data_IF_380155573383
#
_entry.id   IF_380155573383
#
_cell.length_a   1.000
_cell.length_b   1.000
_cell.length_c   1.000
_cell.angle_alpha   90.00
_cell.angle_beta   90.00
_cell.angle_gamma   90.00
#
_symmetry.space_group_name_H-M   'P 1'
#
loop_
_entity.id
_entity.type
_entity.pdbx_description
1 polymer ?
#
# COMPACT_ATOMS: atom_id res chain seq x y z
N UNK A 1 -13.69 61.57 -17.52
CA UNK A 1 -12.43 61.14 -17.14
C UNK A 1 -12.65 60.98 -15.74
N UNK A 2 -12.29 59.54 -15.45
CA UNK A 2 -12.51 59.03 -14.05
C UNK A 2 -10.90 57.77 -14.00
N UNK A 3 -10.08 58.10 -14.19
CA UNK A 3 -8.42 57.03 -14.49
C UNK A 3 -7.92 58.07 -13.32
N UNK A 4 -8.10 57.75 -12.01
CA UNK A 4 -7.19 58.25 -11.71
C UNK A 4 -7.05 57.90 -9.78
N UNK A 5 -8.32 57.15 -9.26
CA UNK A 5 -8.64 56.17 -7.76
C UNK A 5 -8.44 54.77 -7.95
N UNK A 6 -8.34 54.10 -8.97
CA UNK A 6 -7.63 52.97 -9.01
C UNK A 6 -6.64 52.12 -9.09
N UNK A 7 -5.41 53.24 -9.27
CA UNK A 7 -4.29 53.03 -9.38
C UNK A 7 -3.64 53.10 -7.97
N UNK A 8 -3.89 53.45 -7.23
CA UNK A 8 -3.01 54.16 -5.73
C UNK A 8 -3.90 52.64 -4.82
N UNK A 9 -5.06 52.28 -5.11
CA UNK A 9 -4.98 51.19 -4.24
C UNK A 9 -4.48 49.96 -4.78
N UNK A 10 -4.28 49.79 -6.02
CA UNK A 10 -3.70 48.51 -6.40
C UNK A 10 -2.06 48.97 -6.35
N UNK A 11 -1.54 49.72 -5.84
CA UNK A 11 0.07 50.01 -5.86
C UNK A 11 0.20 49.48 -4.13
N UNK A 12 -0.75 50.05 -3.53
CA UNK A 12 -0.50 49.84 -2.05
C UNK A 12 -1.20 48.34 -1.94
N UNK A 13 -2.04 47.25 -2.40
CA UNK A 13 -2.50 46.12 -2.45
C UNK A 13 -1.44 45.70 -3.15
N UNK A 14 -0.27 45.62 -4.27
CA UNK A 14 1.03 45.35 -4.12
C UNK A 14 2.01 45.81 -3.76
N UNK A 15 2.28 46.77 -3.25
CA UNK A 15 3.19 46.26 -2.35
C UNK A 15 3.45 45.48 -0.91
N UNK A 16 1.67 45.51 -0.47
CA UNK A 16 1.93 44.71 1.01
C UNK A 16 1.75 43.02 0.44
N UNK A 17 1.52 42.85 -0.83
CA UNK A 17 1.50 41.63 -1.28
C UNK A 17 3.69 40.96 -1.69
N UNK A 18 4.24 42.45 -1.90
CA UNK A 18 5.61 41.98 -2.23
C UNK A 18 6.14 42.36 -0.83
N UNK A 19 5.77 43.09 0.42
CA UNK A 19 6.27 43.18 1.39
C UNK A 19 6.03 41.78 2.86
N UNK A 20 5.02 40.95 2.52
CA UNK A 20 4.57 39.96 2.96
C UNK A 20 5.31 38.76 2.63
N UNK A 21 5.88 38.90 1.47
CA UNK A 21 6.56 37.61 0.81
C UNK A 21 8.08 37.49 0.96
N UNK A 22 8.55 37.95 1.62
CA UNK A 22 10.12 38.15 2.35
C UNK A 22 9.80 38.24 3.44
N UNK A 23 9.66 36.86 4.23
CA UNK A 23 10.63 36.35 5.78
C UNK A 23 10.27 34.83 5.58
N UNK A 24 10.04 34.12 4.47
CA UNK A 24 10.77 32.70 4.78
C UNK A 24 12.02 32.99 3.44
N UNK A 25 13.35 33.01 4.67
CA UNK A 25 14.38 33.00 4.02
C UNK A 25 14.64 31.09 3.75
N UNK A 26 14.09 30.62 2.35
CA UNK A 26 14.57 29.79 1.64
C UNK A 26 16.75 30.04 1.71
N UNK A 27 16.88 29.85 2.61
CA UNK A 27 18.59 29.23 2.86
C UNK A 27 17.96 28.36 1.61
N UNK A 28 18.17 28.08 0.52
CA UNK A 28 19.07 26.98 -0.33
C UNK A 28 20.63 26.97 0.13
N UNK A 29 20.57 26.46 1.10
CA UNK A 29 21.87 25.51 2.06
C UNK A 29 21.87 24.97 1.03
N UNK A 30 23.05 25.41 0.22
CA UNK A 30 24.01 24.26 -0.96
C UNK A 30 24.18 23.00 0.15
N UNK A 31 23.57 21.97 -0.01
CA UNK A 31 24.01 21.24 0.74
C UNK A 31 25.35 20.85 0.77
N UNK A 32 26.17 21.25 1.31
CA UNK A 32 27.65 20.42 1.21
C UNK A 32 27.84 19.17 0.54
N UNK A 33 28.30 19.08 -0.24
CA UNK A 33 28.14 17.41 -0.96
C UNK A 33 29.62 16.78 0.09
N UNK A 34 29.21 15.35 0.18
CA UNK A 34 30.21 14.61 0.80
C UNK A 34 31.35 14.24 -0.20
N UNK A 35 32.98 14.70 0.65
CA UNK A 35 33.57 13.99 0.19
C UNK A 35 34.17 12.36 -0.05
N UNK A 36 34.53 12.59 -1.70
CA UNK A 36 34.71 10.88 -1.44
C UNK A 36 35.29 9.84 -0.25
N UNK A 37 35.85 10.21 0.75
CA UNK A 37 36.03 9.02 1.65
C UNK A 37 34.77 9.59 3.11
N UNK A 38 34.40 10.62 2.92
CA UNK A 38 33.06 10.80 3.87
C UNK A 38 31.84 10.17 3.91
N UNK A 39 31.71 9.73 1.81
CA UNK A 39 30.70 9.62 1.14
C UNK A 39 30.63 7.79 1.64
N UNK A 40 32.11 7.16 1.51
CA UNK A 40 32.31 5.82 1.68
C UNK A 40 32.48 5.66 3.60
N UNK A 41 32.47 6.48 4.05
CA UNK A 41 31.94 6.10 5.66
C UNK A 41 30.38 6.07 6.08
N UNK A 42 30.27 6.95 5.41
CA UNK A 42 28.77 7.13 5.24
C UNK A 42 28.22 5.84 4.72
N UNK A 43 28.66 5.36 3.49
CA UNK A 43 27.67 4.13 2.95
C UNK A 43 27.80 2.90 3.76
N UNK A 44 29.63 2.73 4.51
CA UNK A 44 29.12 1.57 5.19
C UNK A 44 28.71 1.68 6.48
N UNK A 45 28.39 2.74 7.19
CA UNK A 45 27.85 2.77 8.15
C UNK A 45 26.08 2.63 7.69
N UNK A 46 25.09 3.12 6.67
CA UNK A 46 24.29 3.18 6.61
C UNK A 46 23.83 1.75 6.07
N UNK A 47 24.88 1.10 5.76
CA UNK A 47 24.98 -0.27 5.02
C UNK A 47 24.69 -1.57 6.50
N UNK A 48 25.90 -1.22 7.76
CA UNK A 48 25.15 -2.50 8.50
C UNK A 48 24.25 -1.79 9.16
N UNK A 49 23.94 -0.28 9.55
CA UNK A 49 23.07 0.06 10.38
C UNK A 49 21.58 -0.50 9.35
N UNK A 50 21.28 -0.37 8.16
CA UNK A 50 19.83 -0.68 7.80
C UNK A 50 19.76 -2.31 6.89
N UNK A 51 20.89 -2.16 6.23
CA UNK A 51 20.83 -3.64 5.80
C UNK A 51 19.87 -2.98 4.25
N UNK A 52 20.11 -2.12 3.22
CA UNK A 52 19.38 -1.50 2.37
C UNK A 52 19.71 -2.57 1.10
N UNK A 53 18.87 -2.49 0.05
CA UNK A 53 19.09 -2.89 -1.15
C UNK A 53 20.06 -2.43 -2.06
N UNK A 54 21.16 -2.65 -2.99
CA UNK A 54 21.56 -1.85 -3.30
C UNK A 54 21.38 -0.95 -4.15
N UNK A 55 20.16 -0.36 -4.90
CA UNK A 55 19.99 0.58 -5.60
C UNK A 55 19.35 1.33 -4.34
N UNK A 56 18.54 1.30 -3.28
CA UNK A 56 18.66 2.11 -2.42
C UNK A 56 19.94 2.53 -1.65
N UNK A 57 21.10 1.38 -1.65
CA UNK A 57 22.03 2.03 -0.86
C UNK A 57 22.69 3.08 -2.42
N UNK A 58 22.87 3.09 -2.83
CA UNK A 58 23.26 4.03 -4.46
C UNK A 58 22.53 5.70 -4.36
N UNK A 59 20.86 5.33 -4.48
CA UNK A 59 20.35 6.39 -4.13
C UNK A 59 20.47 7.45 -2.99
N UNK A 60 21.14 6.86 -1.89
CA UNK A 60 21.23 7.54 -0.99
C UNK A 60 22.80 8.17 -0.87
N UNK A 61 23.77 7.25 -2.15
CA UNK A 61 24.73 8.09 -2.05
C UNK A 61 24.34 9.57 -3.09
N UNK A 62 24.00 9.43 -4.21
CA UNK A 62 23.72 10.25 -4.56
C UNK A 62 22.97 11.41 -4.17
N UNK A 63 21.99 11.09 -3.39
CA UNK A 63 21.73 12.21 -2.57
C UNK A 63 22.65 13.20 -1.71
N UNK A 64 23.69 12.32 -1.17
CA UNK A 64 24.99 13.09 -0.58
C UNK A 64 26.33 12.87 -1.33
N UNK A 65 26.17 12.42 -2.33
CA UNK A 65 27.55 12.97 -2.57
C UNK A 65 27.42 13.22 -4.44
N UNK A 66 28.46 13.68 -5.33
CA UNK A 66 28.53 13.85 -6.70
C UNK A 66 28.27 12.45 -7.44
N UNK A 67 27.79 12.58 -8.59
CA UNK A 67 27.71 11.17 -8.96
C UNK A 67 28.57 10.08 -9.42
N UNK A 68 29.74 11.08 -10.33
CA UNK A 68 30.84 9.97 -10.34
C UNK A 68 31.42 9.76 -8.75
N UNK A 69 31.17 10.32 -7.87
CA UNK A 69 31.93 9.74 -6.36
C UNK A 69 30.70 8.58 -5.67
N UNK A 70 29.60 8.36 -5.68
CA UNK A 70 28.96 7.72 -5.78
C UNK A 70 28.87 6.69 -6.14
N UNK A 71 28.83 6.22 -7.52
CA UNK A 71 29.57 5.21 -8.24
C UNK A 71 30.44 4.43 -7.97
N UNK A 72 31.83 5.49 -8.18
CA UNK A 72 33.39 4.44 -7.56
C UNK A 72 32.72 4.19 -5.70
N UNK A 73 32.02 5.23 -5.52
CA UNK A 73 32.34 4.21 -4.40
C UNK A 73 31.66 2.96 -3.80
N UNK A 74 29.87 3.38 -4.34
CA UNK A 74 29.31 2.03 -4.63
C UNK A 74 29.75 0.84 -4.84
N UNK A 75 30.67 0.89 -6.09
CA UNK A 75 31.63 -0.21 -6.49
C UNK A 75 32.72 -0.60 -5.41
N UNK A 76 33.49 0.12 -5.07
CA UNK A 76 34.68 -0.13 -4.01
C UNK A 76 33.69 -0.77 -2.88
N UNK A 77 32.60 -0.88 -2.19
CA UNK A 77 32.52 -1.62 -1.25
C UNK A 77 31.03 -2.53 -1.87
N UNK A 78 30.78 -3.11 -3.06
CA UNK A 78 29.73 -3.65 -3.61
C UNK A 78 30.15 -5.05 -3.05
N UNK A 79 31.40 -5.86 -2.98
CA UNK A 79 32.03 -6.95 -2.55
C UNK A 79 31.68 -7.32 -1.26
N UNK A 80 30.98 -6.18 0.00
CA UNK A 80 30.96 -6.31 0.73
C UNK A 80 29.17 -6.47 1.48
N UNK A 81 28.46 -6.08 0.21
CA UNK A 81 27.11 -6.23 0.20
C UNK A 81 26.60 -7.67 -0.08
N UNK A 82 25.47 -7.87 0.72
CA UNK A 82 24.70 -9.43 0.81
C UNK A 82 23.71 -9.54 -0.11
N UNK A 83 22.72 -8.80 -0.75
CA UNK A 83 21.76 -8.30 -0.86
C UNK A 83 20.57 -9.53 -1.52
N UNK A 84 21.60 -10.60 -1.87
CA UNK A 84 20.96 -12.00 -1.60
C UNK A 84 20.27 -12.54 -0.34
N UNK A 85 20.92 -12.36 0.30
CA UNK A 85 20.69 -12.66 2.07
C UNK A 85 19.72 -11.74 2.08
N UNK A 86 20.20 -10.61 2.30
CA UNK A 86 19.02 -9.45 3.00
C UNK A 86 17.62 -9.82 2.24
N UNK A 87 17.44 -10.10 0.65
CA UNK A 87 16.37 -10.30 0.32
C UNK A 87 15.88 -11.03 1.05
N UNK A 88 16.27 -12.86 0.58
CA UNK A 88 15.82 -13.88 1.48
C UNK A 88 15.28 -13.63 2.82
N UNK A 89 16.00 -12.97 3.64
CA UNK A 89 15.85 -12.68 4.91
C UNK A 89 14.40 -11.82 5.52
N UNK A 90 14.52 -10.94 4.28
CA UNK A 90 13.16 -10.13 4.48
C UNK A 90 12.43 -10.35 4.02
N UNK A 91 12.22 -11.73 2.87
CA UNK A 91 10.79 -13.03 2.11
C UNK A 91 10.60 -13.51 3.73
N UNK A 92 11.39 -13.71 4.38
CA UNK A 92 11.01 -14.89 5.19
C UNK A 92 10.31 -14.33 6.39
N UNK A 93 10.52 -13.10 6.57
CA UNK A 93 9.94 -12.48 7.66
C UNK A 93 8.89 -11.97 7.40
N UNK A 94 8.42 -11.83 6.14
CA UNK A 94 6.79 -11.46 5.60
C UNK A 94 6.33 -12.72 5.49
N UNK A 95 6.70 -13.81 5.07
CA UNK A 95 5.96 -15.02 5.45
C UNK A 95 5.95 -15.36 6.93
N UNK A 96 6.28 -15.47 7.33
CA UNK A 96 6.50 -15.49 8.98
C UNK A 96 5.34 -14.72 9.38
N UNK A 97 5.19 -13.40 8.96
CA UNK A 97 3.91 -12.68 9.70
C UNK A 97 2.99 -12.53 8.39
N UNK A 98 2.48 -13.61 7.70
CA UNK A 98 1.53 -14.33 7.00
C UNK A 98 0.98 -13.27 5.95
N UNK A 99 2.09 -12.45 5.15
CA UNK A 99 1.85 -11.72 4.34
C UNK A 99 1.64 -12.40 2.91
N UNK A 100 0.78 -11.83 1.87
CA UNK A 100 0.67 -12.80 0.54
C UNK A 100 1.74 -11.99 -0.07
N UNK A 101 1.47 -13.14 -1.37
CA UNK A 101 3.01 -12.85 -2.66
C UNK A 101 2.57 -10.93 -3.03
N UNK A 102 1.46 -10.42 -3.40
CA UNK A 102 0.99 -9.41 -4.02
C UNK A 102 1.98 -8.13 -2.92
N UNK A 103 1.86 -8.57 -1.70
CA UNK A 103 2.53 -7.50 -0.63
C UNK A 103 3.53 -7.44 -0.60
N UNK A 104 4.49 -8.68 -0.65
CA UNK A 104 5.90 -9.21 0.01
C UNK A 104 6.12 -8.73 -1.85
N UNK A 105 5.42 -8.90 -3.14
CA UNK A 105 6.15 -8.18 -4.14
C UNK A 105 6.38 -6.17 -3.99
N UNK A 106 5.19 -6.21 -3.76
CA UNK A 106 5.17 -4.13 -3.13
C UNK A 106 6.34 -4.05 -2.37
N UNK A 107 6.52 -4.19 -1.32
CA UNK A 107 7.11 -3.89 -0.62
C UNK A 107 8.75 -4.52 -0.46
N UNK A 108 9.07 -5.02 -1.70
CA UNK A 108 10.36 -4.93 -2.13
C UNK A 108 10.73 -4.49 -2.48
N UNK A 109 9.77 -4.23 -3.88
CA UNK A 109 9.77 -3.21 -5.04
C UNK A 109 9.98 -1.57 -4.58
N UNK A 110 9.14 -1.77 -3.32
CA UNK A 110 9.08 -0.05 -2.86
C UNK A 110 10.72 0.12 -2.21
N UNK A 111 11.41 -1.25 -1.91
CA UNK A 111 12.44 -1.11 -1.32
C UNK A 111 13.96 -1.15 -2.58
N UNK A 112 13.47 -0.83 -3.65
CA UNK A 112 14.05 -1.19 -4.98
C UNK A 112 15.08 -2.12 -4.91
N UNK A 113 14.48 -3.60 -4.30
CA UNK A 113 15.14 -4.64 -4.83
C UNK A 113 15.01 -4.98 -6.34
N UNK A 114 16.10 -5.69 -6.95
CA UNK A 114 15.54 -6.09 -7.95
C UNK A 114 14.68 -7.14 -8.45
N UNK A 115 13.62 -7.01 -9.23
CA UNK A 115 12.75 -7.50 -9.28
C UNK A 115 12.82 -9.19 -9.80
N UNK A 116 13.92 -9.42 -10.44
CA UNK A 116 14.28 -10.59 -10.66
C UNK A 116 14.95 -12.12 -9.85
N UNK A 117 15.58 -11.29 -8.78
CA UNK A 117 15.82 -11.43 -7.27
C UNK A 117 14.78 -11.80 -6.83
N UNK A 118 13.40 -11.01 -6.27
CA UNK A 118 12.76 -11.69 -5.95
C UNK A 118 11.53 -12.22 -6.29
N UNK A 119 11.71 -12.01 -7.82
CA UNK A 119 10.92 -13.51 -8.12
C UNK A 119 11.78 -14.99 -8.21
N UNK A 120 12.47 -15.21 -8.23
CA UNK A 120 13.55 -15.92 -8.24
C UNK A 120 12.98 -16.94 -6.72
N UNK A 121 12.65 -16.16 -6.06
CA UNK A 121 12.60 -16.79 -4.49
C UNK A 121 10.83 -17.02 -4.69
N UNK A 122 10.49 -16.10 -4.85
CA UNK A 122 8.72 -16.38 -4.49
C UNK A 122 7.66 -17.29 -5.97
N UNK A 123 8.44 -17.33 -6.77
CA UNK A 123 8.06 -18.32 -8.32
C UNK A 123 7.62 -19.71 -7.56
N UNK A 124 8.77 -19.97 -7.19
CA UNK A 124 8.79 -21.66 -6.40
C UNK A 124 7.95 -21.88 -5.47
N UNK A 125 7.71 -20.89 -5.00
CA UNK A 125 7.11 -21.32 -3.62
C UNK A 125 4.86 -20.50 -4.06
N UNK A 126 5.38 -19.88 -5.19
CA UNK A 126 3.92 -19.85 -5.69
C UNK A 126 3.27 -21.26 -6.46
N UNK A 127 4.48 -22.17 -7.34
CA UNK A 127 4.22 -23.43 -7.90
C UNK A 127 4.48 -24.17 -7.10
N UNK A 128 4.43 -24.16 -5.73
CA UNK A 128 4.84 -25.52 -5.07
C UNK A 128 3.59 -26.38 -4.56
N UNK A 129 2.11 -26.06 -4.75
CA UNK A 129 0.96 -26.43 -4.66
C UNK A 129 0.29 -26.09 -3.69
N UNK A 130 1.09 -25.49 -2.26
CA UNK A 130 0.76 -25.00 -1.54
C UNK A 130 0.64 -23.60 -0.99
N UNK A 131 -0.40 -23.34 -0.31
CA UNK A 131 -0.68 -21.98 0.23
C UNK A 131 0.98 -21.72 1.41
N UNK A 132 1.27 -20.53 1.11
CA UNK A 132 2.05 -19.37 2.08
C UNK A 132 1.22 -19.14 3.28
N UNK A 133 0.08 -19.45 3.09
CA UNK A 133 -0.85 -18.51 4.24
C UNK A 133 -1.45 -19.43 4.89
N UNK A 134 -1.20 -19.42 6.65
CA UNK A 134 -0.93 -20.13 7.77
C UNK A 134 -2.68 -20.38 8.03
N UNK A 135 -3.27 -21.50 7.78
CA UNK A 135 -4.80 -22.19 7.72
C UNK A 135 -5.60 -21.46 8.99
N UNK A 136 -4.90 -21.73 9.92
CA UNK A 136 -5.09 -20.91 11.98
C UNK A 136 -5.49 -19.50 11.44
N UNK A 137 -4.24 -18.76 11.11
CA UNK A 137 -4.18 -17.26 10.44
C UNK A 137 -5.55 -16.66 9.45
N UNK A 138 -5.63 -17.86 8.70
CA UNK A 138 -6.52 -17.70 7.71
C UNK A 138 -8.51 -17.73 8.22
N UNK A 139 -8.16 -18.54 9.25
CA UNK A 139 -9.49 -18.66 9.58
C UNK A 139 -9.96 -17.54 11.07
N UNK A 140 -8.88 -17.15 11.60
CA UNK A 140 -9.12 -15.83 12.51
C UNK A 140 -8.94 -14.39 11.34
N UNK A 141 -8.62 -14.52 10.09
CA UNK A 141 -8.68 -13.57 9.17
C UNK A 141 -10.13 -13.07 8.98
N UNK A 142 -10.45 -14.43 8.49
CA UNK A 142 -12.25 -14.41 8.26
C UNK A 142 -12.64 -14.04 9.17
N UNK A 143 -12.84 -14.47 9.98
CA UNK A 143 -13.85 -14.25 11.28
C UNK A 143 -13.56 -12.70 11.54
N UNK A 144 -12.62 -12.22 11.58
CA UNK A 144 -12.12 -10.45 11.81
C UNK A 144 -12.97 -10.00 10.33
N UNK A 145 -12.88 -10.30 9.16
CA UNK A 145 -13.87 -10.05 7.80
C UNK A 145 -15.22 -9.93 8.22
N UNK A 146 -15.47 -11.37 8.33
CA UNK A 146 -17.33 -11.41 8.58
C UNK A 146 -17.74 -10.75 9.81
N UNK A 147 -16.97 -10.11 10.98
CA UNK A 147 -17.31 -9.59 11.79
C UNK A 147 -17.65 -8.21 11.58
N UNK A 148 -17.34 -7.21 10.40
CA UNK A 148 -17.13 -6.35 9.69
C UNK A 148 -17.82 -6.40 8.76
N UNK A 149 -18.87 -7.10 8.53
CA UNK A 149 -19.70 -7.16 7.41
C UNK A 149 -18.98 -7.68 5.97
N UNK A 150 -18.34 -8.30 5.88
CA UNK A 150 -17.55 -8.44 4.57
C UNK A 150 -18.30 -9.32 3.95
N UNK A 151 -18.18 -9.60 2.60
CA UNK A 151 -18.73 -11.04 2.08
C UNK A 151 -17.61 -11.77 1.24
N UNK A 152 -18.11 -12.97 1.49
CA UNK A 152 -17.60 -14.17 0.83
C UNK A 152 -16.59 -13.99 -0.47
N UNK A 153 -16.89 -13.56 -1.59
CA UNK A 153 -16.79 -12.96 -2.38
C UNK A 153 -15.28 -11.87 -2.24
N UNK A 154 -15.70 -10.93 -1.52
CA UNK A 154 -14.86 -9.58 -0.97
C UNK A 154 -13.57 -10.47 -0.34
N UNK A 155 -14.14 -11.50 0.67
CA UNK A 155 -12.79 -11.93 1.43
C UNK A 155 -11.89 -13.28 0.49
N UNK A 156 -12.47 -13.91 -0.41
CA UNK A 156 -12.18 -14.51 -1.49
C UNK A 156 -10.94 -13.77 -2.00
N UNK A 157 -11.11 -12.80 -2.61
CA UNK A 157 -10.80 -12.00 -3.70
C UNK A 157 -9.06 -11.50 -2.89
N UNK A 158 -9.41 -11.13 -1.94
CA UNK A 158 -8.70 -10.06 -1.29
C UNK A 158 -7.48 -11.26 -0.61
N UNK A 159 -7.96 -12.63 -0.15
CA UNK A 159 -6.82 -13.24 0.40
C UNK A 159 -6.42 -14.19 -0.49
N UNK A 160 -7.19 -14.68 -1.33
CA UNK A 160 -6.88 -15.63 -2.70
C UNK A 160 -5.84 -15.15 -3.72
N UNK A 161 -4.71 -15.72 -4.05
CA UNK A 161 -3.96 -14.93 -4.84
C UNK A 161 -3.14 -16.26 -5.73
N UNK A 162 -3.09 -17.84 -5.21
CA UNK A 162 -3.15 -18.96 -5.73
C UNK A 162 -3.82 -19.22 -5.90
N UNK A 163 -3.65 -20.69 -7.13
CA UNK A 163 -4.57 -21.93 -6.93
C UNK A 163 -5.04 -22.46 -5.50
N UNK A 164 -4.20 -22.81 -5.17
CA UNK A 164 -3.77 -23.15 -3.47
C UNK A 164 -4.45 -22.29 -2.26
N UNK A 165 -4.50 -20.80 -2.29
CA UNK A 165 -4.75 -20.35 -1.33
C UNK A 165 -6.17 -20.16 -1.57
N UNK A 166 -7.25 -20.51 -3.29
CA UNK A 166 -7.89 -20.14 -3.32
C UNK A 166 -8.97 -21.67 -3.19
N UNK A 167 -8.17 -22.72 -3.08
CA UNK A 167 -8.57 -24.23 -2.66
C UNK A 167 -9.08 -24.17 -0.78
N UNK A 168 -7.73 -23.76 -0.29
CA UNK A 168 -8.11 -23.40 1.00
C UNK A 168 -9.29 -22.51 1.54
N UNK A 169 -9.19 -21.21 0.98
CA UNK A 169 -9.91 -20.41 1.32
C UNK A 169 -11.80 -21.22 1.00
N UNK A 170 -11.94 -21.72 0.00
CA UNK A 170 -13.52 -22.33 -0.43
C UNK A 170 -13.80 -23.20 0.45
N UNK A 171 -13.14 -23.93 1.25
CA UNK A 171 -12.79 -25.01 1.85
C UNK A 171 -13.93 -23.83 3.45
N UNK A 172 -12.73 -23.22 4.22
CA UNK A 172 -12.95 -22.35 5.07
C UNK A 172 -14.18 -21.41 5.09
N UNK A 173 -14.26 -20.71 4.04
CA UNK A 173 -15.48 -20.02 3.66
C UNK A 173 -17.26 -20.95 4.10
N UNK A 174 -16.90 -22.23 3.07
CA UNK A 174 -17.98 -22.71 3.11
C UNK A 174 -18.48 -23.05 4.40
N UNK A 175 -17.41 -23.21 5.68
CA UNK A 175 -17.75 -23.50 6.76
C UNK A 175 -18.17 -22.32 7.30
N UNK A 176 -17.62 -21.11 7.27
CA UNK A 176 -17.88 -19.67 7.97
C UNK A 176 -19.33 -19.32 7.28
N UNK A 177 -19.80 -19.34 6.05
CA UNK A 177 -21.13 -19.36 5.48
C UNK A 177 -21.84 -20.26 4.93
N UNK A 178 -22.62 -20.93 5.69
CA UNK A 178 -23.63 -22.59 5.34
C UNK A 178 -24.28 -21.91 5.16
N UNK A 179 -25.06 -21.05 5.19
CA UNK A 179 -26.67 -21.04 4.72
C UNK A 179 -26.46 -19.73 4.08
N UNK A 180 -25.65 -19.08 3.76
CA UNK A 180 -25.32 -18.26 3.07
C UNK A 180 -25.12 -16.79 3.62
N UNK A 181 -25.12 -15.57 3.31
CA UNK A 181 -24.54 -13.95 4.01
C UNK A 181 -25.53 -13.16 4.64
N UNK A 182 -26.63 -13.77 4.96
CA UNK A 182 -27.78 -12.84 5.08
C UNK A 182 -27.36 -12.12 6.84
N UNK A 183 -26.86 -12.08 7.59
CA UNK A 183 -26.65 -11.46 8.64
C UNK A 183 -25.53 -10.22 8.31
N UNK A 184 -24.55 -10.65 7.45
CA UNK A 184 -23.50 -9.47 6.39
C UNK A 184 -24.11 -8.79 5.71
N UNK A 185 -24.83 -9.12 5.14
CA UNK A 185 -25.94 -8.25 4.24
C UNK A 185 -26.53 -7.21 4.75
N UNK A 186 -27.74 -8.22 5.56
CA UNK A 186 -28.85 -7.19 7.19
C UNK A 186 -27.47 -6.02 7.66
N UNK A 187 -25.96 -6.35 8.02
CA UNK A 187 -25.46 -5.46 8.76
C UNK A 187 -25.20 -3.94 7.91
N UNK A 188 -24.56 -4.43 6.62
CA UNK A 188 -23.81 -3.45 5.64
C UNK A 188 -25.48 -2.69 4.79
N UNK A 189 -26.48 -3.20 4.74
CA UNK A 189 -27.66 -3.00 4.79
C UNK A 189 -28.09 -1.39 5.50
N UNK A 190 -28.17 -1.82 6.96
CA UNK A 190 -27.88 -1.31 8.51
C UNK A 190 -27.33 0.29 8.14
N UNK A 191 -25.88 0.07 7.68
CA UNK A 191 -24.72 0.96 7.68
C UNK A 191 -25.44 1.88 6.79
N UNK A 192 -26.23 1.08 5.73
CA UNK A 192 -26.15 2.02 4.58
C UNK A 192 -27.36 3.40 4.59
N UNK A 193 -28.45 2.63 5.34
CA UNK A 193 -30.33 2.89 5.59
C UNK A 193 -29.89 4.14 7.20
N UNK A 194 -29.23 3.83 7.81
CA UNK A 194 -29.21 4.84 9.04
C UNK A 194 -28.22 6.04 8.66
N UNK A 195 -27.10 6.07 7.47
CA UNK A 195 -26.90 6.94 6.76
C UNK A 195 -27.55 7.78 6.00
N UNK A 196 -28.49 7.07 5.26
CA UNK A 196 -29.01 7.35 4.12
C UNK A 196 -30.96 6.82 4.07
N UNK A 197 -31.50 7.25 5.42
CA UNK A 197 -32.92 6.88 5.46
C UNK A 197 -33.62 6.93 3.93
N UNK A 198 -33.92 8.30 3.17
CA UNK A 198 -34.44 8.70 2.53
C UNK A 198 -34.15 7.55 1.49
N UNK A 199 -33.53 6.84 1.47
CA UNK A 199 -33.55 6.30 0.23
C UNK A 199 -34.52 4.85 0.21
N UNK A 200 -34.94 4.28 1.05
CA UNK A 200 -35.81 3.60 1.47
C UNK A 200 -36.91 3.82 1.35
N UNK A 201 -37.75 4.95 0.71
CA UNK A 201 -38.68 5.84 0.42
C UNK A 201 -39.20 5.52 -1.15
N UNK A 202 -38.13 5.19 -1.66
CA UNK A 202 -37.98 5.20 -3.10
C UNK A 202 -37.86 4.19 -3.91
N UNK A 203 -38.66 3.54 -4.97
CA UNK A 203 -38.06 2.52 -5.83
C UNK A 203 -36.38 2.70 -6.22
N UNK A 204 -36.20 3.79 -6.25
CA UNK A 204 -34.82 4.60 -7.26
C UNK A 204 -34.18 3.85 -6.10
N UNK A 205 -34.17 4.64 -4.42
CA UNK A 205 -33.44 4.44 -3.42
C UNK A 205 -33.02 2.88 -3.41
N UNK A 206 -34.19 2.06 -3.22
CA UNK A 206 -33.78 1.05 -2.89
C UNK A 206 -32.72 0.27 -4.06
N UNK A 207 -32.53 0.66 -5.17
CA UNK A 207 -32.07 -0.02 -6.44
C UNK A 207 -30.86 0.77 -5.88
N UNK A 208 -30.14 1.75 -5.50
CA UNK A 208 -29.16 2.25 -5.14
C UNK A 208 -28.57 0.96 -4.30
N UNK A 209 -29.05 1.18 -3.18
CA UNK A 209 -28.79 0.33 -1.89
C UNK A 209 -28.49 -1.33 -2.47
N UNK A 210 -28.98 -1.45 -3.75
CA UNK A 210 -28.79 -3.12 -4.16
C UNK A 210 -27.70 -2.65 -4.78
N UNK A 211 -27.40 -2.33 -5.54
CA UNK A 211 -26.28 -1.80 -6.68
C UNK A 211 -25.10 -1.47 -5.23
N UNK A 212 -25.10 -0.80 -4.55
CA UNK A 212 -24.19 -1.09 -3.49
C UNK A 212 -24.00 -2.15 -2.52
N UNK A 213 -24.74 -2.97 -2.48
CA UNK A 213 -24.32 -4.47 -1.90
C UNK A 213 -23.72 -5.54 -2.65
N UNK A 214 -24.42 -5.26 -3.99
CA UNK A 214 -23.40 -5.75 -4.96
C UNK A 214 -22.32 -5.37 -5.51
N UNK A 215 -21.74 -4.24 -5.53
CA UNK A 215 -20.53 -3.35 -5.23
C UNK A 215 -19.35 -4.54 -4.21
N UNK A 216 -20.44 -4.62 -2.80
CA UNK A 216 -19.32 -4.80 -1.79
C UNK A 216 -19.27 -6.55 -2.19
N UNK A 217 -19.58 -7.13 -3.14
CA UNK A 217 -19.58 -8.85 -3.47
C UNK A 217 -20.54 -9.66 -3.00
N UNK A 218 -21.94 -9.20 -2.72
CA UNK A 218 -22.77 -10.07 -1.83
C UNK A 218 -23.80 -10.31 -3.49
N UNK A 219 -24.53 -11.61 -3.14
CA UNK A 219 -24.80 -12.27 -4.64
C UNK A 219 -26.58 -11.80 -4.41
N UNK A 220 -27.42 -11.48 -5.60
CA UNK A 220 -28.25 -10.48 -5.59
C UNK A 220 -29.54 -11.40 -5.05
N UNK A 221 -29.32 -12.79 -5.02
CA UNK A 221 -30.64 -13.34 -5.13
C UNK A 221 -30.63 -13.05 -3.18
N UNK A 222 -29.69 -13.26 -2.67
CA UNK A 222 -29.38 -13.10 -0.92
C UNK A 222 -30.31 -11.56 -0.97
N UNK A 223 -29.81 -10.91 -1.38
CA UNK A 223 -29.79 -9.39 -1.24
C UNK A 223 -31.48 -8.91 -1.45
N UNK A 224 -32.32 -9.96 -2.53
CA UNK A 224 -33.39 -9.36 -2.48
C UNK A 224 -34.55 -9.60 -1.11
N UNK A 225 -33.75 -10.86 -0.34
CA UNK A 225 -34.55 -11.58 0.96
C UNK A 225 -34.66 -10.19 2.07
N UNK A 226 -33.29 -9.49 1.76
CA UNK A 226 -34.00 -8.45 2.85
C UNK A 226 -34.33 -7.12 2.45
N UNK A 227 -34.11 -6.52 0.78
CA UNK A 227 -35.04 -5.38 0.48
C UNK A 227 -35.74 -5.83 -0.40
N UNK A 228 -37.16 -5.46 0.67
CA UNK A 228 -38.09 -5.45 0.44
C UNK A 228 -38.40 -3.84 -0.32
#
# INVERSE_FOLDING_TARGET
MNFDILSFQLIHYLNNIYTNSFNNTLFLTVEKKYSPQRLKDYALWYYFRYYPSNGRLLQKLHEKGEEIDAIHVFKDIQHLTQEDEIIKAKIDNYLFRNKNFRYIRQKMREKLFPKEKIESILEPLAESGNSILDENWLRKKIQNFTARGKSRSYIFYTLGETSADRELLEGLLSECFPDGELENIQREYNKITSNKPELLKTREGKQKITQKLISKGFKYDEIKLIIQ
#
